data_IF_942910264234
#
_entry.id   IF_942910264234
#
_cell.length_a   1.000
_cell.length_b   1.000
_cell.length_c   1.000
_cell.angle_alpha   90.00
_cell.angle_beta   90.00
_cell.angle_gamma   90.00
#
_symmetry.space_group_name_H-M   'P 1'
#
loop_
_entity.id
_entity.type
_entity.pdbx_description
1 polymer ?
#
# COMPACT_ATOMS: atom_id res chain seq x y z
N UNK A 1 5.79 -29.93 2.50
CA UNK A 1 5.35 -29.23 1.25
C UNK A 1 4.50 -30.20 0.29
N UNK A 2 3.39 -30.23 0.40
CA UNK A 2 2.95 -30.78 -1.16
C UNK A 2 2.33 -29.43 -2.14
N UNK A 3 3.62 -29.52 -3.29
CA UNK A 3 3.29 -28.15 -4.14
C UNK A 3 1.98 -29.07 -5.14
N UNK A 4 0.69 -28.19 -4.44
CA UNK A 4 -0.56 -28.56 -5.52
C UNK A 4 0.05 -27.83 -6.43
N UNK A 5 -0.27 -28.71 -7.61
CA UNK A 5 -0.11 -28.93 -9.08
C UNK A 5 -1.54 -27.74 -9.67
N UNK A 6 -1.41 -26.95 -10.89
CA UNK A 6 -1.94 -26.16 -11.40
C UNK A 6 -3.24 -26.44 -11.81
N UNK A 7 -4.51 -26.28 -11.20
CA UNK A 7 -5.42 -26.26 -11.80
C UNK A 7 -5.85 -25.75 -13.20
N UNK A 8 -5.73 -26.51 -14.41
CA UNK A 8 -6.05 -26.07 -15.62
C UNK A 8 -7.76 -26.02 -15.82
N UNK A 9 -8.04 -24.54 -16.45
CA UNK A 9 -9.14 -24.42 -17.27
C UNK A 9 -9.89 -24.71 -18.33
N UNK A 10 -10.68 -25.72 -18.65
CA UNK A 10 -11.16 -25.77 -19.75
C UNK A 10 -11.68 -24.81 -20.74
N UNK A 11 -12.75 -24.08 -19.51
CA UNK A 11 -13.78 -23.32 -20.24
C UNK A 11 -13.23 -21.55 -19.02
N UNK A 12 -12.86 -20.45 -19.43
CA UNK A 12 -12.99 -19.49 -18.58
C UNK A 12 -14.67 -18.83 -18.29
N UNK A 13 -15.19 -19.62 -17.67
CA UNK A 13 -16.30 -18.44 -17.05
C UNK A 13 -15.79 -17.87 -15.84
N UNK A 14 -16.34 -16.01 -16.07
CA UNK A 14 -16.31 -15.37 -14.94
C UNK A 14 -17.10 -15.35 -14.25
N UNK A 15 -17.29 -16.57 -13.10
CA UNK A 15 -18.57 -16.60 -12.07
C UNK A 15 -18.96 -15.52 -11.11
N UNK A 16 -18.27 -14.43 -10.72
CA UNK A 16 -17.60 -13.40 -10.23
C UNK A 16 -17.98 -11.96 -11.24
N UNK A 17 -18.90 -11.63 -11.14
CA UNK A 17 -19.01 -9.92 -12.04
C UNK A 17 -18.61 -9.33 -11.02
N UNK A 18 -18.01 -8.88 -10.18
CA UNK A 18 -17.41 -7.65 -9.53
C UNK A 18 -15.98 -7.75 -9.70
N UNK A 19 -15.11 -9.06 -9.54
CA UNK A 19 -14.19 -8.76 -10.28
C UNK A 19 -13.59 -9.05 -11.71
N UNK A 20 -14.77 -9.45 -12.61
CA UNK A 20 -14.74 -9.13 -13.62
C UNK A 20 -14.26 -7.83 -14.35
N UNK A 21 -15.64 -6.91 -13.46
CA UNK A 21 -15.11 -5.63 -13.78
C UNK A 21 -14.11 -5.28 -13.22
N UNK A 22 -13.44 -5.29 -12.32
CA UNK A 22 -12.42 -4.95 -11.50
C UNK A 22 -11.04 -5.39 -12.74
N UNK A 23 -11.34 -6.43 -13.20
CA UNK A 23 -10.27 -6.92 -14.16
C UNK A 23 -10.16 -6.00 -15.66
N UNK A 24 -11.59 -6.32 -15.80
CA UNK A 24 -11.54 -5.04 -17.44
C UNK A 24 -11.08 -3.58 -17.08
N UNK A 25 -11.34 -2.88 -15.50
CA UNK A 25 -10.64 -1.47 -15.18
C UNK A 25 -9.44 -1.70 -15.34
N UNK A 26 -8.73 -2.89 -14.85
CA UNK A 26 -7.69 -3.20 -14.51
C UNK A 26 -6.61 -2.88 -15.87
N UNK A 27 -7.00 -3.76 -17.33
CA UNK A 27 -6.51 -3.56 -18.65
C UNK A 27 -6.30 -1.82 -18.96
N UNK A 28 -7.93 -1.10 -18.93
CA UNK A 28 -8.35 -0.04 -19.09
C UNK A 28 -7.64 1.42 -18.53
N UNK A 29 -7.22 1.16 -17.43
CA UNK A 29 -6.77 2.17 -16.43
C UNK A 29 -5.48 1.96 -16.48
N UNK A 30 -4.86 1.07 -17.49
CA UNK A 30 -3.04 1.25 -17.40
C UNK A 30 -2.14 2.70 -17.82
N UNK A 31 -1.35 3.03 -17.05
CA UNK A 31 -0.44 4.30 -17.01
C UNK A 31 1.13 3.93 -17.31
N UNK A 32 1.58 5.37 -17.77
CA UNK A 32 3.29 4.92 -18.35
C UNK A 32 3.81 6.00 -17.35
N UNK A 33 4.85 5.48 -16.42
CA UNK A 33 5.55 6.07 -15.33
C UNK A 33 6.58 6.81 -15.95
N UNK A 34 7.03 6.78 -17.23
CA UNK A 34 7.57 7.46 -17.93
C UNK A 34 7.32 8.58 -18.32
N UNK A 35 6.36 8.31 -19.24
CA UNK A 35 5.85 9.45 -19.88
C UNK A 35 4.63 10.48 -19.69
N UNK A 36 4.13 9.68 -18.83
CA UNK A 36 2.57 10.26 -18.38
C UNK A 36 2.82 11.27 -17.12
N UNK A 37 4.26 11.30 -16.46
CA UNK A 37 4.58 12.26 -15.40
C UNK A 37 5.61 13.02 -16.16
N UNK A 38 5.22 14.44 -15.63
CA UNK A 38 6.17 15.73 -16.16
C UNK A 38 7.38 15.29 -14.87
N UNK A 39 8.53 14.48 -15.09
CA UNK A 39 9.70 14.21 -14.37
C UNK A 39 10.47 16.00 -14.27
N UNK A 40 10.25 16.59 -15.50
CA UNK A 40 11.37 17.79 -15.73
C UNK A 40 10.92 18.75 -14.39
N UNK A 41 9.91 18.94 -13.73
CA UNK A 41 9.38 19.52 -12.47
C UNK A 41 10.47 19.44 -11.52
N UNK A 42 10.77 20.34 -10.69
CA UNK A 42 11.39 20.79 -9.64
C UNK A 42 10.73 20.00 -8.80
N UNK A 43 11.24 19.17 -7.34
CA UNK A 43 10.77 19.17 -6.39
C UNK A 43 10.65 20.31 -5.59
N UNK A 44 9.60 19.90 -4.74
CA UNK A 44 9.03 21.48 -3.51
C UNK A 44 8.90 20.79 -2.30
N UNK A 45 9.68 20.90 -1.46
CA UNK A 45 9.84 20.13 -0.18
C UNK A 45 9.38 21.39 1.09
N UNK A 46 8.80 21.79 0.74
CA UNK A 46 7.68 22.93 1.24
C UNK A 46 6.67 24.11 0.60
N UNK A 47 6.11 24.79 1.16
CA UNK A 47 4.81 25.98 0.63
C UNK A 47 5.92 27.11 1.29
N UNK A 48 5.72 28.08 0.83
CA UNK A 48 6.02 29.70 1.27
C UNK A 48 5.41 29.55 2.95
N UNK A 49 3.86 29.59 3.52
CA UNK A 49 3.54 29.54 4.14
C UNK A 49 4.21 28.75 5.04
N UNK A 50 4.68 27.63 4.92
CA UNK A 50 5.25 26.60 6.28
C UNK A 50 6.76 27.43 6.53
N UNK A 51 6.97 27.85 5.28
CA UNK A 51 8.28 28.54 5.66
C UNK A 51 8.21 29.83 6.89
N UNK A 52 7.29 30.36 6.37
CA UNK A 52 6.95 31.76 6.87
C UNK A 52 7.01 31.70 8.87
N UNK A 53 6.27 30.71 8.98
CA UNK A 53 6.31 29.89 10.16
C UNK A 53 7.17 29.90 11.54
N UNK A 54 8.13 29.19 10.34
CA UNK A 54 9.63 29.02 10.79
C UNK A 54 10.74 29.48 10.66
N UNK A 55 10.72 31.02 9.83
CA UNK A 55 11.83 31.21 9.13
C UNK A 55 12.77 32.46 10.41
N UNK A 56 11.76 32.53 11.62
CA UNK A 56 12.70 33.03 12.76
C UNK A 56 14.23 32.19 13.45
N UNK A 57 13.95 30.93 13.19
CA UNK A 57 14.40 29.86 13.56
C UNK A 57 15.59 29.13 12.35
N UNK A 58 15.00 29.05 11.19
CA UNK A 58 15.73 28.02 10.00
C UNK A 58 15.90 28.86 9.00
N UNK A 59 17.16 29.24 8.42
CA UNK A 59 17.65 29.83 7.23
C UNK A 59 16.33 28.68 5.78
N UNK A 60 16.27 29.59 4.84
CA UNK A 60 15.62 29.02 3.73
C UNK A 60 16.28 27.36 3.53
N UNK A 61 17.11 27.55 3.08
CA UNK A 61 18.54 26.16 2.93
C UNK A 61 18.54 25.08 3.90
N UNK A 62 18.40 25.72 4.88
CA UNK A 62 18.40 24.62 6.40
C UNK A 62 16.97 23.89 6.24
N UNK A 63 15.49 24.74 5.79
CA UNK A 63 14.18 24.30 6.27
C UNK A 63 14.18 23.43 5.07
N UNK A 64 14.83 23.26 4.10
CA UNK A 64 14.57 22.52 2.53
C UNK A 64 15.37 21.50 2.87
N UNK A 65 16.41 21.60 3.44
CA UNK A 65 17.13 19.99 3.71
C UNK A 65 16.74 19.51 4.69
N UNK A 66 16.07 19.92 5.82
CA UNK A 66 15.14 19.26 6.92
C UNK A 66 14.14 18.35 6.21
N UNK A 67 13.18 19.37 5.32
CA UNK A 67 12.44 18.87 4.35
C UNK A 67 12.34 18.03 3.44
N UNK A 68 13.69 18.01 2.78
CA UNK A 68 14.26 17.06 1.97
C UNK A 68 14.60 15.72 2.61
N UNK A 69 14.95 15.29 3.73
CA UNK A 69 15.31 14.28 4.48
C UNK A 69 13.80 13.67 4.55
N UNK A 70 12.95 14.13 5.43
CA UNK A 70 11.75 13.99 6.12
C UNK A 70 11.08 12.87 5.00
N UNK A 71 10.96 13.84 3.50
CA UNK A 71 10.46 13.20 2.32
C UNK A 71 11.20 12.29 1.80
N UNK A 72 12.24 12.39 2.05
CA UNK A 72 13.31 10.73 1.62
C UNK A 72 13.23 9.92 2.66
N UNK A 73 13.28 10.20 3.33
CA UNK A 73 12.69 8.80 4.72
C UNK A 73 11.21 8.39 3.97
N UNK A 74 10.63 9.31 4.29
CA UNK A 74 8.70 8.59 3.70
C UNK A 74 9.19 7.78 2.12
N UNK A 75 9.84 8.40 1.24
CA UNK A 75 9.30 7.47 0.27
C UNK A 75 10.76 6.22 0.42
N UNK A 76 10.93 6.19 0.96
CA UNK A 76 12.29 5.26 0.91
C UNK A 76 11.39 4.35 1.63
N UNK A 77 10.77 4.49 2.76
CA UNK A 77 9.66 3.46 3.70
C UNK A 77 8.31 2.59 2.73
N UNK A 78 8.01 3.96 1.48
CA UNK A 78 7.32 3.42 0.67
C UNK A 78 7.20 2.62 -0.63
N UNK A 79 8.84 2.82 -1.36
CA UNK A 79 9.42 2.22 -2.05
C UNK A 79 10.32 1.14 -1.86
N UNK A 80 9.98 0.52 -0.43
CA UNK A 80 10.41 -0.66 0.19
C UNK A 80 9.10 -1.63 0.11
N UNK A 81 8.15 -1.09 0.56
CA UNK A 81 6.35 -1.06 1.17
C UNK A 81 6.18 -1.74 -0.46
N UNK A 82 6.24 -1.24 -1.76
CA UNK A 82 5.90 -1.55 -2.85
C UNK A 82 6.65 -2.46 -3.32
N UNK A 83 7.87 -3.16 -3.15
CA UNK A 83 8.54 -4.24 -3.01
C UNK A 83 8.49 -5.35 -2.67
N UNK A 84 7.85 -5.62 -1.65
CA UNK A 84 7.09 -6.16 -0.82
C UNK A 84 5.88 -6.51 -1.10
N UNK A 85 4.73 -5.64 -1.48
CA UNK A 85 3.19 -5.79 -1.99
C UNK A 85 4.09 -6.61 -3.13
N UNK A 86 4.44 -5.97 -3.90
CA UNK A 86 5.00 -6.92 -5.22
C UNK A 86 5.41 -8.09 -5.07
N UNK A 87 6.06 -8.61 -4.12
CA UNK A 87 6.46 -10.01 -3.89
C UNK A 87 5.66 -10.52 -3.05
N UNK A 88 4.70 -10.45 -1.97
CA UNK A 88 3.70 -10.49 -1.73
C UNK A 88 2.20 -11.08 -2.57
N UNK A 89 1.78 -10.08 -4.05
CA UNK A 89 1.62 -10.35 -4.68
C UNK A 89 1.66 -11.76 -5.43
N UNK A 90 2.63 -11.90 -5.82
CA UNK A 90 3.40 -12.55 -6.61
C UNK A 90 3.34 -14.05 -5.87
N UNK A 91 3.46 -14.13 -4.53
CA UNK A 91 2.97 -15.56 -3.36
C UNK A 91 1.79 -15.42 -3.94
N UNK A 92 0.62 -14.61 -3.47
CA UNK A 92 -0.67 -15.12 -3.13
C UNK A 92 -1.49 -15.71 -4.57
N UNK A 93 -0.67 -14.72 -6.06
CA UNK A 93 -1.54 -15.62 -6.99
C UNK A 93 -0.25 -16.62 -7.72
N UNK A 94 0.50 -17.31 -6.86
CA UNK A 94 0.50 -18.37 -6.55
C UNK A 94 0.24 -19.89 -5.80
N UNK A 95 -0.47 -18.92 -5.05
CA UNK A 95 -1.21 -19.29 -3.93
C UNK A 95 -3.04 -19.89 -4.45
N UNK A 96 -3.30 -18.51 -4.89
CA UNK A 96 -4.75 -18.87 -4.98
C UNK A 96 -5.10 -19.74 -6.40
N UNK A 97 -6.37 -20.39 -5.40
CA UNK A 97 -7.34 -21.41 -6.15
C UNK A 97 -8.20 -20.95 -7.30
N UNK A 98 -8.31 -19.72 -7.05
CA UNK A 98 -9.51 -19.22 -8.45
C UNK A 98 -8.53 -18.43 -9.75
N UNK A 99 -9.46 -18.82 -10.94
CA UNK A 99 -8.61 -18.03 -11.81
C UNK A 99 -8.90 -16.61 -11.99
N UNK A 100 -9.83 -16.29 -11.71
CA UNK A 100 -10.49 -14.66 -11.74
C UNK A 100 -9.80 -14.18 -10.94
N UNK A 101 -8.88 -14.69 -9.46
CA UNK A 101 -8.30 -13.80 -8.64
C UNK A 101 -7.09 -13.28 -8.98
N UNK A 102 -6.61 -14.70 -9.83
CA UNK A 102 -5.32 -14.60 -10.52
C UNK A 102 -5.43 -13.82 -11.60
N UNK A 103 -6.41 -12.78 -11.99
CA UNK A 103 -6.31 -11.97 -13.04
C UNK A 103 -5.90 -10.90 -12.59
N UNK A 104 -6.89 -10.44 -11.58
CA UNK A 104 -6.47 -9.32 -10.45
C UNK A 104 -5.62 -9.23 -10.25
N UNK A 105 -5.65 -10.26 -9.18
CA UNK A 105 -3.70 -10.29 -8.69
C UNK A 105 -2.60 -9.76 -9.73
N UNK A 106 -2.49 -10.49 -11.18
CA UNK A 106 -1.85 -10.24 -12.24
C UNK A 106 -1.60 -9.15 -12.41
N UNK A 107 -2.64 -8.23 -12.50
CA UNK A 107 -2.70 -6.80 -12.95
C UNK A 107 -2.05 -5.64 -11.61
N UNK A 108 -2.57 -6.28 -11.03
CA UNK A 108 -2.03 -5.78 -9.21
C UNK A 108 -0.46 -5.85 -9.40
N UNK A 109 0.00 -6.86 -9.53
CA UNK A 109 1.35 -7.54 -9.45
C UNK A 109 2.41 -6.15 -10.55
N UNK A 110 1.36 -5.64 -11.75
CA UNK A 110 2.03 -4.95 -12.75
C UNK A 110 1.76 -3.32 -12.01
N UNK A 111 0.73 -3.15 -11.63
CA UNK A 111 0.67 -1.85 -11.08
C UNK A 111 1.54 -1.66 -9.64
N UNK A 112 2.30 -2.47 -8.80
CA UNK A 112 3.15 -2.51 -8.18
C UNK A 112 4.55 -2.51 -8.03
N UNK A 113 5.10 -2.88 -9.92
CA UNK A 113 6.23 -3.12 -10.38
C UNK A 113 6.26 -1.25 -10.80
N UNK A 114 4.67 -0.39 -11.19
CA UNK A 114 4.59 0.40 -11.86
C UNK A 114 5.53 1.54 -10.18
N UNK A 115 4.42 1.24 -9.27
CA UNK A 115 4.64 1.99 -8.05
C UNK A 115 6.04 2.57 -7.44
N UNK A 116 6.25 1.15 -7.98
CA UNK A 116 8.70 0.74 -7.36
C UNK A 116 9.25 1.85 -8.16
N UNK A 117 9.06 1.84 -9.46
CA UNK A 117 9.43 2.60 -10.45
C UNK A 117 9.39 4.22 -10.34
N UNK A 118 7.83 4.48 -10.31
CA UNK A 118 7.25 6.00 -9.74
C UNK A 118 8.36 6.25 -8.60
N UNK A 119 8.43 5.55 -7.09
CA UNK A 119 8.98 6.33 -6.04
C UNK A 119 10.69 5.89 -6.29
N UNK A 120 11.38 5.08 -7.13
CA UNK A 120 12.09 5.54 -7.03
C UNK A 120 12.99 6.39 -7.90
N UNK A 121 12.02 6.75 -9.01
CA UNK A 121 12.51 8.30 -10.29
C UNK A 121 12.09 8.99 -9.24
N UNK A 122 11.31 9.59 -7.87
CA UNK A 122 11.25 10.14 -7.27
C UNK A 122 11.75 10.61 -6.24
N UNK A 123 12.77 9.46 -5.21
CA UNK A 123 13.86 9.32 -4.46
C UNK A 123 14.94 9.97 -5.63
N UNK A 124 14.99 9.60 -7.06
CA UNK A 124 16.37 9.70 -7.30
C UNK A 124 16.19 11.50 -7.66
N UNK A 125 15.12 12.01 -7.60
CA UNK A 125 14.90 13.85 -7.59
C UNK A 125 15.16 14.44 -6.40
N UNK A 126 15.01 13.72 -5.15
CA UNK A 126 15.38 14.13 -4.00
C UNK A 126 16.87 14.05 -3.62
N UNK A 127 17.76 13.06 -4.14
CA UNK A 127 19.22 13.14 -4.16
C UNK A 127 19.91 13.04 -2.69
N UNK A 128 18.74 12.57 -2.15
CA UNK A 128 18.83 12.18 -0.51
C UNK A 128 18.44 10.40 0.25
N UNK A 129 19.87 9.94 0.66
CA UNK A 129 19.96 8.88 0.72
C UNK A 129 19.01 8.70 2.42
N UNK A 130 17.96 7.74 2.86
CA UNK A 130 17.35 7.43 4.53
C UNK A 130 17.49 5.94 4.67
N UNK A 131 17.44 5.73 5.27
CA UNK A 131 17.55 4.51 5.85
C UNK A 131 15.99 3.72 5.98
N UNK A 132 15.61 2.41 5.82
CA UNK A 132 14.44 1.63 5.94
C UNK A 132 14.42 1.74 7.52
N UNK A 133 12.89 1.89 7.85
CA UNK A 133 12.65 1.85 9.42
C UNK A 133 12.66 0.35 9.41
N UNK A 134 13.15 -0.31 10.66
CA UNK A 134 13.72 -1.50 11.07
C UNK A 134 12.36 -2.08 11.57
N UNK A 135 11.14 -1.43 12.32
CA UNK A 135 9.53 -2.00 12.33
C UNK A 135 9.07 -2.41 11.21
N UNK A 136 9.17 -1.27 9.88
CA UNK A 136 8.58 -1.73 8.64
C UNK A 136 9.34 -3.03 8.12
N UNK A 137 10.37 -2.62 8.17
CA UNK A 137 11.35 -4.28 7.59
C UNK A 137 10.52 -5.90 8.71
N UNK A 138 10.57 -5.40 9.58
CA UNK A 138 10.09 -6.80 10.48
C UNK A 138 8.03 -6.75 9.94
N UNK A 139 7.75 -5.77 9.53
CA UNK A 139 6.26 -6.10 9.09
C UNK A 139 6.10 -6.70 8.01
N UNK A 140 6.94 -6.08 6.54
CA UNK A 140 6.63 -7.17 5.63
C UNK A 140 7.48 -8.08 5.67
N UNK A 141 8.44 -9.00 6.24
CA UNK A 141 8.58 -9.85 6.85
C UNK A 141 7.71 -10.89 7.13
N UNK A 142 7.41 -9.95 8.47
CA UNK A 142 5.93 -10.95 8.74
C UNK A 142 5.18 -11.42 7.66
N UNK A 143 4.66 -10.70 6.63
CA UNK A 143 3.80 -10.89 5.68
C UNK A 143 4.70 -11.63 4.85
N UNK A 144 5.38 -11.37 4.46
CA UNK A 144 6.43 -12.82 2.96
C UNK A 144 6.46 -14.08 3.72
N UNK A 145 6.96 -13.79 5.64
CA UNK A 145 6.97 -15.19 5.65
C UNK A 145 6.00 -16.21 6.04
N UNK A 146 5.07 -15.65 6.32
CA UNK A 146 3.44 -16.75 6.60
C UNK A 146 3.73 -17.30 5.76
N UNK A 147 2.98 -18.51 6.42
CA UNK A 147 2.96 -19.47 4.89
C UNK A 147 1.31 -20.40 5.05
N UNK A 148 0.81 -19.03 5.77
CA UNK A 148 -0.89 -19.30 6.04
C UNK A 148 -1.76 -17.91 4.98
N UNK A 149 -2.06 -18.56 4.12
CA UNK A 149 -2.74 -17.98 2.65
C UNK A 149 -3.71 -16.83 3.26
N UNK A 150 -4.80 -17.15 4.29
CA UNK A 150 -5.80 -16.16 4.86
C UNK A 150 -4.87 -14.93 5.58
N UNK A 151 -3.60 -15.59 6.43
CA UNK A 151 -2.80 -14.04 7.03
C UNK A 151 -2.05 -13.17 5.94
N UNK A 152 -1.96 -13.66 4.82
CA UNK A 152 -1.42 -13.16 3.49
C UNK A 152 -2.30 -12.25 2.77
N UNK A 153 -3.31 -12.60 2.39
CA UNK A 153 -3.92 -12.08 1.18
C UNK A 153 -5.36 -10.79 2.39
N UNK A 154 -5.41 -10.66 3.41
CA UNK A 154 -6.02 -10.17 4.24
C UNK A 154 -4.34 -8.91 5.00
N UNK A 155 -3.52 -9.56 5.36
CA UNK A 155 -2.79 -8.57 5.31
C UNK A 155 -2.19 -7.41 4.52
N UNK A 156 -2.28 -8.27 3.10
CA UNK A 156 -1.90 -7.99 1.96
C UNK A 156 -3.36 -6.30 1.82
N UNK A 157 -4.60 -7.27 0.91
CA UNK A 157 -5.51 -6.37 0.81
C UNK A 157 -6.17 -5.33 1.42
N UNK A 158 -5.90 -5.91 2.68
CA UNK A 158 -7.02 -5.17 3.48
C UNK A 158 -5.79 -4.19 4.33
N UNK A 159 -4.73 -4.61 5.39
CA UNK A 159 -4.04 -4.19 5.92
C UNK A 159 -3.24 -2.74 4.96
N UNK A 160 -2.50 -3.38 3.68
CA UNK A 160 -1.53 -2.59 3.55
C UNK A 160 -2.13 -1.95 2.52
N UNK A 161 -3.30 -2.00 1.89
CA UNK A 161 -3.61 -1.48 0.64
C UNK A 161 -4.21 0.29 1.65
N UNK A 162 -5.22 -0.34 2.56
CA UNK A 162 -5.90 0.57 3.36
C UNK A 162 -4.81 1.54 4.22
N UNK A 163 -3.50 1.28 4.58
CA UNK A 163 -2.89 2.15 5.27
C UNK A 163 -2.37 2.95 3.56
N UNK A 164 -1.74 2.40 2.42
CA UNK A 164 -1.87 3.04 1.22
C UNK A 164 -2.79 4.27 1.01
N UNK A 165 -3.80 3.54 1.01
CA UNK A 165 -4.61 4.53 0.18
C UNK A 165 -4.83 6.03 1.38
N UNK A 166 -5.37 5.36 2.77
CA UNK A 166 -5.00 6.88 3.32
C UNK A 166 -3.94 8.01 3.51
N UNK A 167 -2.73 6.81 3.31
CA UNK A 167 -1.51 7.57 3.27
C UNK A 167 -1.26 8.66 1.76
N UNK A 168 -1.53 7.80 0.74
CA UNK A 168 -1.78 8.71 -0.26
C UNK A 168 -2.76 9.99 -0.60
N UNK A 169 -3.67 9.73 0.26
CA UNK A 169 -4.88 10.48 0.14
C UNK A 169 -4.22 11.51 1.11
N UNK A 170 -3.76 11.72 2.00
CA UNK A 170 -3.40 12.76 3.04
C UNK A 170 -2.24 13.10 1.36
N UNK A 171 -1.23 12.94 1.36
CA UNK A 171 0.07 13.06 0.74
C UNK A 171 -0.76 14.44 -0.39
N UNK A 172 -1.80 13.39 -1.67
CA UNK A 172 -2.71 14.18 -2.06
C UNK A 172 -3.14 15.89 -2.09
N UNK A 173 -3.65 16.11 -0.44
CA UNK A 173 -4.00 16.76 0.13
C UNK A 173 -3.39 17.91 0.62
N UNK A 174 -2.36 17.63 1.12
CA UNK A 174 -1.12 18.16 2.09
C UNK A 174 0.06 18.87 1.37
N UNK A 175 0.37 18.01 0.40
CA UNK A 175 1.60 18.32 -0.21
C UNK A 175 1.68 19.47 -0.92
N UNK A 176 2.57 20.24 -0.59
CA UNK A 176 3.44 21.48 -1.50
C UNK A 176 3.59 21.37 -2.65
N UNK A 177 4.10 20.13 -3.10
CA UNK A 177 4.67 19.66 -4.51
C UNK A 177 3.91 19.00 -5.63
N UNK A 178 3.11 19.79 -6.67
CA UNK A 178 3.15 19.68 -7.39
C UNK A 178 3.03 17.84 -8.33
N UNK A 179 4.77 17.82 -8.55
CA UNK A 179 4.89 16.50 -8.79
C UNK A 179 4.14 15.43 -8.09
N UNK A 180 4.70 15.48 -7.21
CA UNK A 180 4.50 14.63 -5.99
C UNK A 180 2.57 14.22 -6.05
N UNK A 181 2.20 15.45 -5.87
CA UNK A 181 0.53 15.05 -6.17
C UNK A 181 -0.04 14.48 -7.64
N UNK A 182 0.71 14.71 -8.75
CA UNK A 182 0.38 14.25 -10.07
C UNK A 182 1.05 12.75 -10.41
N UNK A 183 1.77 12.20 -9.70
CA UNK A 183 2.28 11.04 -9.62
C UNK A 183 1.28 9.62 -8.04
N UNK A 184 1.10 10.75 -7.31
CA UNK A 184 0.28 10.05 -6.27
C UNK A 184 -1.07 10.49 -6.63
N UNK A 185 -1.89 10.71 -7.49
CA UNK A 185 -2.52 10.79 -7.71
C UNK A 185 -3.11 9.47 -8.63
N UNK A 186 -2.14 9.16 -9.65
CA UNK A 186 -2.28 7.81 -10.50
C UNK A 186 -1.84 6.46 -9.53
N UNK A 187 -1.09 6.45 -8.75
CA UNK A 187 -1.23 5.71 -7.57
C UNK A 187 -2.04 5.47 -7.02
N UNK A 188 -2.51 5.85 -6.05
CA UNK A 188 -3.96 6.02 -5.17
C UNK A 188 -4.86 5.48 -6.18
N UNK A 189 -5.38 5.37 -7.33
CA UNK A 189 -6.34 5.68 -7.89
C UNK A 189 -6.03 3.54 -8.19
N UNK A 190 -4.79 3.48 -8.30
CA UNK A 190 -4.50 1.99 -8.22
C UNK A 190 -4.69 1.70 -7.41
N UNK A 191 -4.14 2.10 -5.86
CA UNK A 191 -4.13 1.38 -4.67
C UNK A 191 -6.07 1.28 -4.41
N UNK A 192 -6.76 1.98 -4.61
CA UNK A 192 -8.05 2.09 -4.62
C UNK A 192 -8.80 0.87 -5.31
N UNK A 193 -8.48 0.36 -6.10
CA UNK A 193 -8.75 -1.00 -7.08
C UNK A 193 -8.71 -1.70 -6.25
N UNK A 194 -6.44 -1.91 -6.28
CA UNK A 194 -6.48 -2.90 -4.38
C UNK A 194 -7.25 -3.02 -3.27
N UNK A 195 -7.43 -1.97 -2.60
CA UNK A 195 -8.47 -1.80 -1.34
C UNK A 195 -10.05 -2.78 -2.12
N UNK A 196 -10.17 -2.32 -2.89
CA UNK A 196 -12.32 -2.71 -3.53
C UNK A 196 -11.65 -4.44 -3.82
N UNK A 197 -10.84 -4.92 -4.86
CA UNK A 197 -10.70 -6.07 -5.41
C UNK A 197 -10.60 -6.79 -3.26
N UNK A 198 -9.73 -6.56 -2.61
CA UNK A 198 -9.80 -7.24 -1.17
C UNK A 198 -10.74 -7.38 -0.51
N UNK A 199 -12.15 -6.53 -0.55
CA UNK A 199 -12.78 -6.31 0.23
C UNK A 199 -14.10 -7.10 -0.77
N UNK A 200 -14.01 -7.31 -2.20
CA UNK A 200 -14.74 -7.78 -2.85
C UNK A 200 -14.56 -9.33 -2.74
N UNK A 201 -13.47 -9.99 -2.72
CA UNK A 201 -12.99 -11.10 -2.79
C UNK A 201 -13.17 -11.84 -1.31
N UNK A 202 -12.60 -10.94 -0.40
CA UNK A 202 -12.65 -11.68 0.48
C UNK A 202 -14.22 -11.76 1.59
N UNK A 203 -14.99 -10.86 1.39
CA UNK A 203 -16.58 -11.01 1.55
C UNK A 203 -17.30 -12.50 1.04
N UNK A 204 -16.96 -12.50 0.43
CA UNK A 204 -17.42 -14.01 -0.63
C UNK A 204 -16.92 -15.30 0.42
N UNK A 205 -15.40 -15.34 0.41
CA UNK A 205 -14.77 -16.41 0.92
C UNK A 205 -14.79 -16.29 2.95
N UNK A 206 -15.33 -15.49 2.92
CA UNK A 206 -14.54 -15.45 4.55
C UNK A 206 -16.07 -16.14 5.28
N UNK A 207 -17.14 -15.71 4.71
CA UNK A 207 -18.56 -16.15 5.34
C UNK A 207 -18.69 -17.88 5.57
N UNK A 208 -17.78 -18.23 5.52
CA UNK A 208 -17.20 -20.08 5.73
C UNK A 208 -16.40 -19.97 6.82
N UNK A 209 -15.75 -19.34 6.99
CA UNK A 209 -14.32 -19.27 7.65
C UNK A 209 -14.42 -19.82 8.78
N UNK A 210 -13.54 -21.03 9.51
CA UNK A 210 -13.96 -21.09 10.94
C UNK A 210 -13.63 -20.37 12.35
N UNK A 211 -14.32 -20.40 13.77
CA UNK A 211 -14.06 -19.17 14.10
C UNK A 211 -12.55 -19.67 14.70
N UNK A 212 -11.89 -20.77 14.85
CA UNK A 212 -10.36 -20.69 14.45
C UNK A 212 -9.41 -19.90 14.07
N UNK A 213 -10.17 -20.01 12.48
CA UNK A 213 -9.21 -19.11 11.66
C UNK A 213 -9.41 -17.77 11.48
N UNK A 214 -11.13 -17.17 11.71
CA UNK A 214 -11.03 -16.14 12.07
C UNK A 214 -10.00 -15.61 13.27
N UNK A 215 -10.02 -16.32 14.42
CA UNK A 215 -8.99 -15.30 15.33
C UNK A 215 -7.63 -15.51 15.01
N UNK A 216 -7.02 -16.57 14.32
CA UNK A 216 -5.89 -16.56 13.80
C UNK A 216 -5.25 -14.84 13.10
N UNK A 217 -6.29 -14.70 11.90
CA UNK A 217 -6.19 -14.18 10.59
C UNK A 217 -6.32 -12.22 11.94
N UNK A 218 -7.50 -12.31 12.89
CA UNK A 218 -7.53 -11.20 13.55
C UNK A 218 -6.23 -10.73 14.46
N UNK A 219 -5.65 -11.73 14.51
CA UNK A 219 -4.60 -12.17 15.76
C UNK A 219 -3.30 -11.12 14.99
N UNK A 220 -3.53 -12.15 14.00
CA UNK A 220 -2.29 -11.75 13.11
C UNK A 220 -2.18 -10.42 12.39
N UNK A 221 -3.32 -9.73 12.22
CA UNK A 221 -3.74 -7.96 11.55
C UNK A 221 -3.37 -7.57 12.75
N UNK A 222 -3.89 -7.67 14.09
CA UNK A 222 -3.52 -6.89 15.20
C UNK A 222 -1.61 -6.63 15.43
N UNK A 223 -1.31 -7.76 15.33
CA UNK A 223 -0.28 -7.62 15.49
C UNK A 223 0.90 -6.73 14.30
N UNK A 224 0.38 -6.79 13.33
CA UNK A 224 1.01 -5.89 12.05
C UNK A 224 0.24 -4.77 12.29
N UNK A 225 -0.78 -4.18 12.37
CA UNK A 225 -0.70 -2.90 13.50
C UNK A 225 -0.02 -2.60 14.30
N UNK A 226 -0.06 -3.50 15.49
CA UNK A 226 1.27 -3.13 16.23
C UNK A 226 2.53 -2.59 16.04
N UNK A 227 3.05 -3.22 14.88
CA UNK A 227 4.43 -3.25 14.39
C UNK A 227 4.14 -2.02 13.27
N UNK A 228 3.47 -1.34 12.67
CA UNK A 228 2.91 -0.32 11.97
C UNK A 228 2.98 0.76 12.91
N UNK A 229 1.67 0.45 13.96
CA UNK A 229 2.45 1.76 15.34
C UNK A 229 3.34 2.38 15.66
N UNK A 230 4.85 0.93 15.79
CA UNK A 230 6.25 1.74 16.21
C UNK A 230 7.00 1.85 14.94
N UNK A 231 6.56 1.55 13.29
CA UNK A 231 6.92 2.37 12.19
C UNK A 231 6.64 3.77 12.35
N UNK A 232 5.24 3.95 12.71
CA UNK A 232 5.04 5.21 12.45
C UNK A 232 5.53 6.29 13.28
N UNK A 233 6.36 5.68 14.52
CA UNK A 233 6.44 6.24 15.55
C UNK A 233 7.61 7.14 15.29
N UNK A 234 7.49 8.57 14.38
CA UNK A 234 7.85 9.45 13.59
C UNK A 234 8.97 10.37 14.59
N UNK A 235 10.51 10.38 14.29
CA UNK A 235 11.22 11.46 15.07
C UNK A 235 11.00 12.95 14.89
N UNK A 236 9.84 13.34 13.72
CA UNK A 236 9.64 14.18 13.64
C UNK A 236 7.90 14.86 14.09
N UNK A 237 7.65 14.02 14.81
CA UNK A 237 6.24 14.53 15.41
C UNK A 237 5.07 13.44 15.41
N UNK A 238 3.94 13.62 16.23
CA UNK A 238 3.09 12.61 16.56
C UNK A 238 1.86 13.00 15.60
N UNK A 239 1.80 12.02 14.57
CA UNK A 239 1.22 11.37 13.42
C UNK A 239 -0.60 10.61 13.98
N UNK A 240 -0.98 11.38 15.12
CA UNK A 240 -1.91 10.32 15.90
C UNK A 240 -3.12 10.82 15.17
N UNK A 241 -3.46 11.70 14.36
CA UNK A 241 -4.67 11.83 13.57
C UNK A 241 -4.50 10.98 12.08
N UNK A 242 -3.48 10.60 11.83
CA UNK A 242 -3.40 9.68 10.52
C UNK A 242 -3.51 8.61 10.97
N UNK A 243 -2.90 8.27 12.13
CA UNK A 243 -2.68 6.54 13.15
C UNK A 243 -4.07 6.31 13.19
N UNK A 244 -5.02 7.09 13.53
CA UNK A 244 -6.53 7.15 14.04
C UNK A 244 -7.26 6.69 13.25
N UNK A 245 -7.20 7.74 11.96
CA UNK A 245 -8.09 7.85 10.38
C UNK A 245 -7.79 6.16 9.97
N UNK A 246 -6.41 6.09 10.18
CA UNK A 246 -5.68 4.88 9.30
C UNK A 246 -6.48 3.34 10.35
N UNK A 247 -7.02 3.36 11.36
CA UNK A 247 -6.96 2.52 12.01
C UNK A 247 -8.69 2.21 11.80
N UNK A 248 -9.31 3.32 12.10
CA UNK A 248 -10.74 3.36 11.60
C UNK A 248 -11.11 2.54 10.50
N UNK A 249 -10.53 3.06 9.08
CA UNK A 249 -10.33 2.74 7.75
C UNK A 249 -10.20 1.08 7.74
N UNK A 250 -9.23 1.02 8.50
CA UNK A 250 -8.97 -0.82 8.31
C UNK A 250 -10.15 -1.79 9.23
N UNK A 251 -10.17 -1.08 10.49
CA UNK A 251 -11.22 -1.62 10.98
C UNK A 251 -12.75 -1.99 10.58
N UNK A 252 -12.97 -0.68 10.11
CA UNK A 252 -14.06 -1.16 8.89
C UNK A 252 -14.03 -2.02 7.90
N UNK A 253 -13.24 -2.10 6.83
CA UNK A 253 -12.44 -2.38 5.87
C UNK A 253 -12.68 -4.49 6.37
N UNK A 254 -12.14 -4.60 7.36
CA UNK A 254 -12.32 -6.15 8.31
C UNK A 254 -13.90 -6.28 9.03
N UNK A 255 -14.41 -5.43 9.40
CA UNK A 255 -15.61 -5.30 9.40
C UNK A 255 -16.93 -5.86 8.39
N UNK A 256 -16.31 -5.16 6.94
CA UNK A 256 -17.29 -5.73 5.89
C UNK A 256 -17.02 -7.47 5.47
N UNK A 257 -15.82 -7.69 5.90
CA UNK A 257 -15.13 -9.36 5.64
C UNK A 257 -15.54 -9.82 7.07
N UNK A 258 -16.08 -9.69 7.90
CA UNK A 258 -16.66 -10.04 9.14
C UNK A 258 -15.34 -10.76 10.16
N UNK A 259 -14.43 -9.46 10.03
CA UNK A 259 -13.32 -9.80 11.19
C UNK A 259 -13.12 -8.60 11.68
N UNK A 260 -12.44 -8.52 13.07
CA UNK A 260 -12.14 -7.40 14.09
C UNK A 260 -10.83 -6.96 13.82
N UNK A 261 -10.61 -5.66 14.15
CA UNK A 261 -9.11 -5.22 14.59
C UNK A 261 -9.14 -5.28 16.10
N UNK A 262 -8.56 -5.69 17.02
CA UNK A 262 -8.57 -5.50 18.74
C UNK A 262 -6.98 -4.87 18.59
N UNK A 263 -7.58 -3.78 18.93
CA UNK A 263 -6.55 -2.69 19.65
C UNK A 263 -6.29 -3.01 21.11
#
# INVERSE_FOLDING_TARGET
METTRPTWHRRLTIDIPAEADLYEKLKTYQWNATTQIDWSRPVRNFSDEAYEEVKAVYSREDYDRIRARERAFTFTQLFFGEQAALALCAQLLNECPEIETKFCLAGQIMDEARHVEVFGKYLDKLDVDAPLNPALEELVHRLLDSDHYGEKIVGMQIFLEGVAVGLFQQFQHTSPDPLMRDMIGLVLRDESRHAGFGVIYLSDKFGSVSTAERRRIEDFVTDLWRLFHHATASPFGPVNEFLKATFDDIAHRLKLIGLELRA
#
